data_IF_470357830648
#
_entry.id   IF_470357830648
#
_cell.length_a   1.000
_cell.length_b   1.000
_cell.length_c   1.000
_cell.angle_alpha   90.00
_cell.angle_beta   90.00
_cell.angle_gamma   90.00
#
_symmetry.space_group_name_H-M   'P 1'
#
loop_
_entity.id
_entity.type
_entity.pdbx_description
1 polymer ?
#
# COMPACT_ATOMS: atom_id res chain seq x y z
N UNK A 1 -12.41 -81.53 -16.66
CA UNK A 1 -12.80 -82.20 -17.99
C UNK A 1 -12.73 -81.28 -18.51
N UNK A 2 -11.85 -81.74 -20.24
CA UNK A 2 -11.63 -81.14 -21.56
C UNK A 2 -12.69 -80.78 -22.33
N UNK A 3 -12.63 -80.15 -23.08
CA UNK A 3 -12.88 -79.58 -24.80
C UNK A 3 -13.53 -78.55 -24.87
N UNK A 4 -12.50 -77.80 -25.69
CA UNK A 4 -12.27 -78.21 -27.23
C UNK A 4 -12.86 -78.05 -28.56
N UNK A 5 -12.63 -76.83 -29.28
CA UNK A 5 -13.40 -77.02 -30.74
C UNK A 5 -14.27 -75.71 -30.59
N UNK A 6 -13.69 -74.83 -31.34
CA UNK A 6 -13.30 -74.49 -32.89
C UNK A 6 -14.20 -74.29 -33.84
N UNK A 7 -14.45 -73.02 -34.65
CA UNK A 7 -14.29 -73.31 -36.05
C UNK A 7 -14.98 -71.76 -36.80
N UNK A 8 -13.95 -70.87 -37.69
CA UNK A 8 -14.37 -70.75 -39.41
C UNK A 8 -14.99 -69.42 -38.53
N UNK A 9 -14.88 -68.16 -39.22
CA UNK A 9 -13.85 -67.40 -40.14
C UNK A 9 -14.30 -66.40 -41.06
N UNK A 10 -13.85 -65.42 -40.85
CA UNK A 10 -13.88 -64.60 -42.08
C UNK A 10 -13.36 -63.06 -42.27
N UNK A 11 -12.27 -63.36 -43.01
CA UNK A 11 -11.46 -61.67 -43.40
C UNK A 11 -12.49 -60.91 -43.73
N UNK A 12 -12.84 -59.49 -43.66
CA UNK A 12 -13.50 -58.38 -44.35
C UNK A 12 -12.12 -57.41 -43.86
N UNK A 13 -11.58 -57.10 -44.25
CA UNK A 13 -10.74 -55.63 -44.69
C UNK A 13 -11.38 -54.62 -45.04
N UNK A 14 -11.61 -53.34 -44.73
CA UNK A 14 -11.64 -51.73 -45.21
C UNK A 14 -11.71 -50.74 -44.14
N UNK A 15 -10.50 -49.80 -44.42
CA UNK A 15 -10.64 -48.45 -43.95
C UNK A 15 -10.42 -48.03 -42.89
N UNK A 16 -9.27 -47.42 -42.91
CA UNK A 16 -8.23 -45.88 -42.11
C UNK A 16 -9.26 -45.39 -40.50
N UNK A 17 -8.26 -44.94 -39.89
CA UNK A 17 -7.92 -43.78 -39.79
C UNK A 17 -6.95 -43.53 -38.98
N UNK A 18 -6.10 -42.85 -39.61
CA UNK A 18 -4.85 -42.39 -38.83
C UNK A 18 -5.05 -41.61 -38.36
N UNK A 19 -4.67 -41.62 -36.75
CA UNK A 19 -4.35 -41.07 -35.67
C UNK A 19 -3.47 -40.45 -35.39
N UNK A 20 -2.62 -39.46 -35.91
CA UNK A 20 -0.91 -38.50 -35.41
C UNK A 20 -1.67 -38.39 -34.33
N UNK A 21 -1.39 -39.10 -33.01
CA UNK A 21 -0.93 -39.07 -31.99
C UNK A 21 0.65 -37.73 -31.63
N UNK A 22 0.01 -36.42 -31.82
CA UNK A 22 1.44 -35.58 -31.21
C UNK A 22 1.54 -35.62 -29.75
N UNK A 23 2.41 -36.57 -29.78
CA UNK A 23 3.08 -36.30 -27.95
C UNK A 23 2.84 -34.74 -27.59
N UNK A 24 1.63 -34.66 -26.74
CA UNK A 24 2.01 -33.25 -25.64
C UNK A 24 3.31 -33.24 -25.27
N UNK A 25 3.86 -31.97 -25.35
CA UNK A 25 5.25 -31.73 -24.51
C UNK A 25 4.37 -31.37 -22.83
N UNK A 26 4.07 -32.10 -21.86
CA UNK A 26 3.91 -31.10 -20.84
C UNK A 26 4.95 -30.54 -20.49
N UNK A 27 4.59 -29.45 -20.85
CA UNK A 27 5.06 -28.19 -20.11
C UNK A 27 4.62 -27.86 -19.04
N UNK A 28 5.31 -28.18 -17.90
CA UNK A 28 4.87 -27.88 -16.28
C UNK A 28 4.82 -26.48 -16.58
N UNK A 29 3.90 -25.82 -16.55
CA UNK A 29 3.21 -24.39 -16.52
C UNK A 29 3.75 -24.40 -15.07
N UNK A 30 5.03 -24.05 -14.43
CA UNK A 30 4.96 -24.00 -13.25
C UNK A 30 4.03 -22.39 -13.01
N UNK A 31 2.67 -22.92 -12.52
CA UNK A 31 1.82 -21.79 -12.28
C UNK A 31 2.38 -21.41 -10.78
N UNK A 32 2.91 -20.00 -11.16
CA UNK A 32 3.10 -19.02 -11.05
C UNK A 32 2.20 -18.20 -10.47
N UNK A 33 1.24 -18.80 -9.44
CA UNK A 33 -0.07 -18.26 -8.96
C UNK A 33 1.14 -16.87 -8.41
N UNK A 34 0.52 -15.95 -9.11
CA UNK A 34 1.16 -14.57 -8.28
C UNK A 34 0.17 -14.41 -6.86
N UNK A 35 1.07 -14.44 -5.54
CA UNK A 35 0.14 -14.94 -4.46
C UNK A 35 -0.09 -13.34 -4.06
N UNK A 36 -0.96 -12.50 -4.50
CA UNK A 36 -1.64 -11.42 -4.36
C UNK A 36 -1.80 -11.43 -2.43
N UNK A 37 -1.36 -12.06 -2.10
CA UNK A 37 -1.66 -11.97 -0.37
C UNK A 37 0.38 -11.74 -0.34
N UNK A 38 1.22 -11.07 -1.08
CA UNK A 38 2.44 -10.56 -0.22
C UNK A 38 2.61 -8.98 -0.01
N UNK A 39 2.07 -9.25 1.69
CA UNK A 39 2.24 -8.02 2.36
C UNK A 39 3.98 -7.36 2.29
N UNK A 40 3.17 -5.68 1.48
CA UNK A 40 4.60 -5.20 1.79
C UNK A 40 5.43 -5.00 2.91
N UNK A 41 6.64 -5.68 3.15
CA UNK A 41 7.54 -5.78 4.26
C UNK A 41 8.06 -3.98 4.36
N UNK A 42 7.86 -3.36 3.71
CA UNK A 42 8.32 -1.85 4.01
C UNK A 42 7.24 -0.66 4.53
N UNK A 43 6.24 -1.16 4.38
CA UNK A 43 4.88 -0.33 5.16
C UNK A 43 3.86 -1.07 6.55
N UNK A 44 4.15 -0.23 7.43
CA UNK A 44 2.96 -0.48 8.90
C UNK A 44 1.63 -0.59 7.96
N UNK A 45 1.21 0.35 7.09
CA UNK A 45 -0.46 0.26 6.23
C UNK A 45 -0.89 -0.85 5.88
N UNK A 46 -2.55 -1.01 6.93
CA UNK A 46 -2.96 -2.48 7.03
C UNK A 46 -3.67 -1.96 5.78
N UNK A 47 -3.35 -2.22 4.81
CA UNK A 47 -4.29 -1.65 3.45
C UNK A 47 -4.77 -2.87 2.74
N UNK A 48 -4.97 -3.45 3.08
CA UNK A 48 -5.84 -4.79 3.10
C UNK A 48 -7.37 -4.88 3.90
N UNK A 49 -7.00 -4.20 4.72
CA UNK A 49 -8.04 -3.61 5.70
C UNK A 49 -9.06 -2.55 5.54
N UNK A 50 -8.10 -1.38 5.32
CA UNK A 50 -8.34 0.28 5.65
C UNK A 50 -7.20 0.74 4.09
N UNK A 51 -8.58 1.20 3.05
CA UNK A 51 -7.60 1.43 2.25
C UNK A 51 -7.80 3.22 1.92
N UNK A 52 -6.74 3.78 1.49
CA UNK A 52 -6.85 5.16 1.56
C UNK A 52 -6.80 5.31 -0.15
N UNK A 53 -7.95 6.23 -0.38
CA UNK A 53 -8.35 6.31 -1.86
C UNK A 53 -7.95 7.65 -1.86
N UNK A 54 -8.46 9.02 -1.17
CA UNK A 54 -8.04 9.99 -1.28
C UNK A 54 -7.17 10.84 -0.65
N UNK A 55 -6.27 11.87 -0.90
CA UNK A 55 -5.41 12.62 0.39
C UNK A 55 -5.56 13.74 -0.50
N UNK A 56 -6.02 14.73 0.58
CA UNK A 56 -5.99 16.20 0.33
C UNK A 56 -4.97 16.74 1.52
N UNK A 57 -4.17 17.86 1.55
CA UNK A 57 -2.99 18.02 2.02
C UNK A 57 -3.37 20.20 1.79
N UNK A 58 -3.26 20.06 3.19
CA UNK A 58 -2.83 21.83 3.44
C UNK A 58 -1.91 22.13 3.92
N UNK A 59 -1.05 22.43 3.15
CA UNK A 59 0.60 22.52 3.64
C UNK A 59 1.31 24.26 3.88
N UNK A 60 1.66 24.74 4.68
CA UNK A 60 2.23 25.72 5.07
C UNK A 60 3.78 24.95 5.11
N UNK A 61 4.91 26.58 3.76
CA UNK A 61 6.47 25.72 3.75
C UNK A 61 6.32 26.94 4.81
N UNK A 62 7.87 26.63 5.69
CA UNK A 62 8.42 27.07 6.63
C UNK A 62 10.07 27.40 6.22
N UNK A 63 10.15 28.30 5.65
CA UNK A 63 11.94 27.99 4.94
C UNK A 63 13.11 28.30 6.62
N UNK A 64 12.64 29.36 6.92
CA UNK A 64 13.62 29.49 8.35
C UNK A 64 13.79 28.43 9.24
N UNK A 65 12.72 27.89 9.44
CA UNK A 65 12.85 26.62 10.15
C UNK A 65 13.05 25.08 9.81
N UNK A 66 13.12 25.09 8.49
CA UNK A 66 12.97 23.90 7.47
C UNK A 66 12.02 22.71 7.60
N UNK A 67 10.79 23.51 7.95
CA UNK A 67 9.98 23.02 8.37
C UNK A 67 8.38 22.75 7.68
N UNK A 68 7.45 21.55 7.08
CA UNK A 68 6.33 22.16 6.85
C UNK A 68 5.31 21.39 8.26
N UNK A 69 4.04 22.60 7.93
CA UNK A 69 2.97 22.68 9.29
C UNK A 69 1.93 22.28 8.27
N UNK A 70 1.47 21.10 8.46
CA UNK A 70 0.68 20.43 7.25
C UNK A 70 -0.70 19.65 8.38
N UNK A 71 -1.87 19.69 7.55
CA UNK A 71 -2.90 18.99 7.62
C UNK A 71 -3.06 18.10 6.61
N UNK A 72 -2.70 16.26 6.60
CA UNK A 72 -3.26 15.69 5.75
C UNK A 72 -4.87 15.26 6.42
N UNK A 73 -5.79 15.52 4.72
CA UNK A 73 -6.83 14.62 5.23
C UNK A 73 -6.96 13.54 3.99
N UNK A 74 -7.07 12.02 4.97
CA UNK A 74 -6.89 11.05 4.18
C UNK A 74 -8.49 10.44 4.33
N UNK A 75 -9.56 10.26 2.86
CA UNK A 75 -10.05 9.62 2.77
C UNK A 75 -10.09 7.94 2.30
N UNK A 76 -10.65 6.81 2.91
CA UNK A 76 -10.44 5.86 2.79
C UNK A 76 -11.80 4.82 2.99
N UNK A 77 -11.67 3.83 2.29
CA UNK A 77 -12.43 2.35 2.66
C UNK A 77 -12.28 1.27 3.23
N UNK A 78 -13.20 0.97 3.59
CA UNK A 78 -12.91 -0.51 4.71
C UNK A 78 -13.07 -1.59 3.66
N UNK A 79 -11.84 -2.52 3.58
CA UNK A 79 -11.45 -3.70 2.76
C UNK A 79 -12.12 -4.75 3.59
N UNK A 80 -11.89 -4.81 4.46
CA UNK A 80 -12.42 -6.19 5.30
C UNK A 80 -13.66 -5.49 6.41
N UNK A 81 -14.58 -6.95 6.46
CA UNK A 81 -15.89 -6.56 7.21
C UNK A 81 -15.82 -5.76 8.83
N UNK A 82 -14.24 -5.62 9.15
CA UNK A 82 -14.14 -5.33 10.51
C UNK A 82 -13.03 -4.88 10.65
N UNK A 83 -12.65 -3.46 10.28
CA UNK A 83 -11.53 -2.61 10.09
C UNK A 83 -12.06 -1.37 11.34
N UNK A 84 -11.02 -1.76 12.06
CA UNK A 84 -11.47 -0.34 13.04
C UNK A 84 -10.21 0.45 13.39
N UNK A 85 -9.47 0.46 12.94
CA UNK A 85 -7.85 1.07 13.16
C UNK A 85 -7.84 1.31 11.44
N UNK A 86 -6.98 2.30 11.35
CA UNK A 86 -6.19 3.01 10.33
C UNK A 86 -4.75 3.23 10.95
N UNK A 87 -4.13 2.28 10.09
CA UNK A 87 -2.24 2.47 10.16
C UNK A 87 -1.96 2.78 8.84
N UNK A 88 -1.19 4.01 9.41
CA UNK A 88 -0.28 4.79 8.60
C UNK A 88 1.19 4.75 8.63
N UNK A 89 1.86 4.81 7.49
CA UNK A 89 3.31 5.15 7.75
C UNK A 89 3.20 6.63 8.60
N UNK A 90 4.39 6.33 9.11
CA UNK A 90 5.53 8.28 9.51
C UNK A 90 6.89 8.01 10.06
N UNK A 91 7.42 8.95 9.66
CA UNK A 91 8.96 9.34 10.11
C UNK A 91 9.65 10.01 10.36
N UNK A 92 9.65 10.47 12.00
CA UNK A 92 9.85 11.62 12.68
C UNK A 92 8.56 13.04 12.81
N UNK A 93 7.64 12.79 12.41
CA UNK A 93 6.26 13.59 12.19
C UNK A 93 5.54 14.11 13.73
N UNK A 94 6.06 15.18 13.78
CA UNK A 94 5.52 16.01 15.45
C UNK A 94 3.65 15.96 15.09
N UNK A 95 3.06 15.12 15.69
CA UNK A 95 1.30 14.62 15.35
C UNK A 95 0.87 15.51 16.59
N UNK A 96 0.29 16.63 15.93
CA UNK A 96 -0.44 17.60 17.16
C UNK A 96 -1.93 17.37 17.31
N UNK A 97 -2.73 16.78 16.00
CA UNK A 97 -3.92 16.78 16.44
C UNK A 97 -4.22 15.08 15.34
N UNK A 98 -5.23 14.53 15.90
CA UNK A 98 -5.99 13.75 15.06
C UNK A 98 -7.59 13.60 15.54
N UNK A 99 -8.42 13.75 13.83
CA UNK A 99 -9.91 13.84 14.20
C UNK A 99 -10.47 12.60 12.85
N UNK A 100 -11.08 12.37 13.23
CA UNK A 100 -11.76 11.58 12.52
C UNK A 100 -13.44 12.05 11.96
N UNK A 101 -14.20 11.93 10.72
CA UNK A 101 -15.08 12.36 10.53
C UNK A 101 -16.47 11.76 10.81
N UNK A 102 -17.34 12.68 11.71
CA UNK A 102 -18.12 12.24 12.41
C UNK A 102 -19.91 11.83 11.68
N UNK A 103 -20.52 10.76 12.62
CA UNK A 103 -21.81 10.63 11.66
C UNK A 103 -22.65 12.33 11.78
N UNK A 104 -22.41 13.08 12.92
CA UNK A 104 -23.34 14.49 12.75
C UNK A 104 -22.71 15.51 11.47
N UNK A 105 -21.43 15.38 10.96
CA UNK A 105 -20.66 16.00 10.00
C UNK A 105 -20.18 16.91 10.41
N UNK A 106 -18.85 17.03 10.20
CA UNK A 106 -17.26 17.43 10.55
C UNK A 106 -16.66 16.21 11.36
N UNK A 107 -15.85 17.01 11.92
CA UNK A 107 -14.64 16.25 12.64
C UNK A 107 -14.40 16.24 14.26
N UNK A 108 -14.59 14.99 14.78
CA UNK A 108 -14.67 14.94 15.96
C UNK A 108 -13.26 14.83 16.39
N UNK A 109 -12.33 14.69 17.44
CA UNK A 109 -11.02 14.27 17.90
C UNK A 109 -10.94 12.74 18.11
N UNK A 110 -10.35 11.96 17.55
CA UNK A 110 -9.73 10.52 17.18
C UNK A 110 -8.91 9.81 18.46
N UNK A 111 -8.78 9.21 18.98
CA UNK A 111 -8.02 8.53 19.69
C UNK A 111 -6.70 7.70 18.29
N UNK A 112 -5.55 8.05 18.99
CA UNK A 112 -4.34 7.58 18.08
C UNK A 112 -3.51 7.10 19.34
N UNK A 113 -2.27 6.16 18.56
CA UNK A 113 -0.95 5.95 19.26
C UNK A 113 -0.39 6.09 18.26
N UNK A 114 1.10 6.37 18.84
CA UNK A 114 2.60 5.97 18.00
C UNK A 114 2.94 4.61 18.36
N UNK A 115 3.10 3.66 17.53
CA UNK A 115 4.03 2.47 17.95
C UNK A 115 5.36 2.88 18.14
N UNK A 116 6.18 1.67 18.04
CA UNK A 116 7.32 1.42 18.26
C UNK A 116 8.53 2.55 16.83
N UNK A 117 9.53 2.68 17.30
CA UNK A 117 10.01 3.59 16.07
C UNK A 117 11.20 2.21 15.81
N UNK A 118 11.02 1.93 14.39
CA UNK A 118 11.96 1.41 13.44
C UNK A 118 12.99 2.14 12.65
N UNK A 119 14.39 2.02 12.44
CA UNK A 119 15.63 2.96 11.98
C UNK A 119 15.30 2.84 10.33
N UNK A 120 14.53 2.03 9.91
CA UNK A 120 14.28 1.58 8.57
C UNK A 120 13.05 2.17 8.35
N UNK A 121 11.98 1.86 8.78
CA UNK A 121 10.44 2.07 8.72
C UNK A 121 9.55 2.81 8.94
N UNK A 122 10.83 4.00 10.42
CA UNK A 122 10.21 4.74 10.87
C UNK A 122 9.05 4.38 12.00
N UNK A 123 8.02 4.96 12.53
CA UNK A 123 6.97 4.55 13.42
C UNK A 123 5.69 4.70 13.07
N UNK A 124 4.92 3.92 13.01
CA UNK A 124 3.14 3.61 12.84
C UNK A 124 2.55 4.49 13.29
N UNK A 125 1.50 5.27 12.74
CA UNK A 125 0.76 5.98 13.42
C UNK A 125 -0.53 4.88 13.48
N UNK A 126 -1.32 4.95 14.34
CA UNK A 126 -2.65 3.76 14.36
C UNK A 126 -3.84 4.93 14.82
N UNK A 127 -4.60 5.06 14.55
CA UNK A 127 -5.98 5.70 14.56
C UNK A 127 -7.38 4.80 14.17
N UNK A 128 -7.92 4.75 15.72
CA UNK A 128 -8.84 4.62 16.53
C UNK A 128 -10.12 5.33 15.34
N UNK A 129 -10.97 4.33 14.90
CA UNK A 129 -12.06 4.35 13.70
C UNK A 129 -13.07 4.29 14.27
N UNK A 130 -14.27 5.14 14.22
CA UNK A 130 -15.76 4.97 14.29
C UNK A 130 -16.21 4.21 13.32
N UNK A 131 -17.50 3.65 13.36
CA UNK A 131 -17.96 2.91 11.99
C UNK A 131 -18.08 3.38 11.13
N UNK A 132 -18.71 4.93 11.46
CA UNK A 132 -19.36 5.82 10.51
C UNK A 132 -18.09 6.62 9.36
N UNK A 133 -16.79 6.35 10.65
CA UNK A 133 -16.24 7.29 9.79
C UNK A 133 -14.91 6.62 8.65
N UNK A 134 -15.38 8.09 7.83
CA UNK A 134 -14.41 7.69 6.37
C UNK A 134 -13.90 8.47 5.70
N UNK A 135 -13.37 9.51 6.69
CA UNK A 135 -11.99 10.08 6.72
C UNK A 135 -11.59 10.39 8.05
N UNK A 136 -10.39 10.66 7.72
CA UNK A 136 -9.18 11.16 9.00
C UNK A 136 -8.76 12.38 8.75
N UNK A 137 -8.44 12.94 9.48
CA UNK A 137 -7.33 14.40 9.10
C UNK A 137 -6.73 14.36 10.56
N UNK A 138 -5.05 14.25 10.07
CA UNK A 138 -3.76 14.46 10.59
C UNK A 138 -3.19 15.63 10.66
N UNK A 139 -3.02 16.22 11.73
CA UNK A 139 -2.25 17.55 11.84
C UNK A 139 -1.34 18.14 12.38
N UNK A 140 0.18 18.23 11.74
CA UNK A 140 1.68 17.61 12.20
C UNK A 140 2.36 18.61 11.89
N UNK A 141 3.46 18.68 12.11
CA UNK A 141 4.61 19.57 11.86
C UNK A 141 5.96 18.32 11.49
N UNK A 142 6.46 18.84 10.26
CA UNK A 142 8.06 17.76 9.96
C UNK A 142 8.65 17.79 10.70
N UNK A 143 10.08 17.35 10.57
CA UNK A 143 11.86 17.54 11.50
C UNK A 143 12.00 18.44 10.19
N UNK A 144 12.84 19.38 10.26
CA UNK A 144 14.04 19.51 9.80
C UNK A 144 14.84 18.49 8.95
N UNK A 145 14.85 17.76 9.69
CA UNK A 145 15.62 16.36 9.29
C UNK A 145 15.12 14.98 8.37
N UNK A 146 13.51 15.98 8.25
CA UNK A 146 12.73 14.82 7.32
C UNK A 146 13.35 14.46 6.18
N UNK A 147 13.64 13.04 6.32
CA UNK A 147 14.50 12.62 5.00
C UNK A 147 13.79 12.63 3.71
N UNK A 148 12.93 13.32 3.36
CA UNK A 148 11.86 13.34 1.68
C UNK A 148 12.05 14.81 1.46
N UNK A 149 12.20 15.79 2.43
CA UNK A 149 12.41 16.75 1.85
C UNK A 149 14.16 17.64 1.76
N UNK A 150 14.70 18.38 0.96
CA UNK A 150 15.60 18.85 0.64
C UNK A 150 15.63 20.20 0.78
N UNK A 151 16.01 21.11 1.69
CA UNK A 151 16.09 22.43 1.67
C UNK A 151 17.64 23.00 1.36
N UNK A 152 17.22 24.24 0.34
CA UNK A 152 18.55 24.81 -0.27
C UNK A 152 18.29 26.47 0.29
N UNK A 153 19.56 26.97 0.84
CA UNK A 153 19.76 27.89 0.79
C UNK A 153 20.01 29.21 -0.28
N UNK A 154 19.40 30.09 -0.51
CA UNK A 154 19.62 31.13 -1.26
C UNK A 154 21.23 30.85 -2.53
N UNK A 155 21.99 30.84 -1.55
CA UNK A 155 23.29 31.11 -1.52
C UNK A 155 23.76 29.44 -2.40
N UNK A 156 22.61 28.34 -2.32
CA UNK A 156 22.89 27.22 -3.35
C UNK A 156 22.05 26.80 -4.31
N UNK A 157 21.09 28.01 -4.30
CA UNK A 157 20.06 28.23 -5.23
C UNK A 157 20.75 28.88 -6.74
N UNK A 158 20.54 29.01 -7.70
CA UNK A 158 20.92 29.62 -9.19
C UNK A 158 20.63 31.68 -9.03
N UNK A 159 19.74 31.66 -8.55
CA UNK A 159 19.72 32.93 -8.28
C UNK A 159 20.17 33.86 -7.49
N UNK A 160 20.84 32.89 -6.40
CA UNK A 160 21.43 33.32 -5.03
C UNK A 160 20.30 34.00 -4.07
N UNK A 161 19.31 34.31 -4.34
CA UNK A 161 18.68 35.21 -3.46
C UNK A 161 16.87 35.05 -3.28
N UNK A 162 16.65 33.50 -2.99
CA UNK A 162 16.17 33.02 -2.72
C UNK A 162 15.97 31.84 -2.21
N UNK A 163 15.66 31.27 -1.14
CA UNK A 163 15.55 30.13 -0.48
C UNK A 163 14.88 28.84 -1.49
N UNK A 164 15.31 27.16 -1.74
CA UNK A 164 14.39 27.01 -2.60
C UNK A 164 14.03 25.56 -1.37
N UNK A 165 13.19 24.61 -1.93
CA UNK A 165 12.79 23.21 -1.59
C UNK A 165 12.15 22.58 -2.54
N UNK A 166 12.22 21.00 -2.09
CA UNK A 166 11.96 19.80 -3.30
C UNK A 166 12.06 18.85 -2.12
N UNK A 167 11.11 17.53 -2.95
CA UNK A 167 10.51 16.69 -2.22
C UNK A 167 11.53 15.36 -3.27
N UNK A 168 11.89 14.19 -2.44
CA UNK A 168 12.16 13.17 -2.86
C UNK A 168 12.08 12.09 -2.57
N UNK A 169 10.92 11.08 -2.61
CA UNK A 169 10.27 10.14 -1.59
C UNK A 169 9.73 9.02 -2.14
N UNK A 170 11.44 8.70 -2.79
CA UNK A 170 11.53 6.92 -3.53
C UNK A 170 12.51 6.75 -2.39
N UNK A 171 12.83 5.82 -1.93
CA UNK A 171 11.77 4.43 -2.01
C UNK A 171 10.71 4.52 -0.88
N UNK A 172 10.47 5.06 0.35
CA UNK A 172 9.90 5.24 1.35
C UNK A 172 9.87 6.33 2.05
N UNK A 173 10.44 7.92 1.80
CA UNK A 173 10.48 8.87 2.29
C UNK A 173 9.23 9.93 2.05
N UNK A 174 8.06 9.27 1.05
CA UNK A 174 6.69 10.07 1.76
C UNK A 174 6.46 10.32 2.81
N UNK A 175 6.56 9.15 3.68
CA UNK A 175 6.42 8.77 5.28
C UNK A 175 6.92 10.12 5.96
N UNK A 176 7.87 10.41 6.11
CA UNK A 176 8.72 11.44 6.49
C UNK A 176 8.15 12.81 6.27
N UNK A 177 7.37 12.93 5.53
CA UNK A 177 6.27 14.54 5.46
C UNK A 177 5.28 14.48 4.75
N UNK A 178 4.34 13.16 4.93
CA UNK A 178 3.02 13.02 5.03
C UNK A 178 2.86 11.57 5.72
N UNK A 179 1.52 12.00 6.39
CA UNK A 179 1.26 10.80 7.40
C UNK A 179 0.47 9.98 6.51
N UNK A 180 0.95 8.88 5.50
CA UNK A 180 -0.11 7.61 4.72
C UNK A 180 0.47 5.98 4.64
#
# INVERSE_FOLDING_TARGET
>A
VRIVGVCRGAIALLLTSLVMACGGVDSGADDVAVDLARRDTHSYANVDEVRVTHLELDITVLFDEQQLRAAAMLSFERVAEVANTLVLDTRDLNITAVESWSALGGFDPASYSLGATDPILGTPLTVVLPPEATRVRVTYETSPDASGLQWLSPEQTAGGEHPFMFTQSQAIHARSWIPL
#
